data_IF_108723356602
#
_entry.id   IF_108723356602
#
_cell.length_a   1.000
_cell.length_b   1.000
_cell.length_c   1.000
_cell.angle_alpha   90.00
_cell.angle_beta   90.00
_cell.angle_gamma   90.00
#
_symmetry.space_group_name_H-M   'P 1'
#
loop_
_entity.id
_entity.type
_entity.pdbx_description
1 polymer ?
#
# COMPACT_ATOMS: atom_id res chain seq x y z
N UNK A 1 24.13 13.81 3.86
CA UNK A 1 22.68 13.16 4.52
C UNK A 1 22.20 13.10 3.34
N UNK A 2 22.81 11.52 3.44
CA UNK A 2 22.23 11.18 2.18
C UNK A 2 20.72 10.55 2.06
N UNK A 3 19.95 11.34 1.25
CA UNK A 3 18.08 10.71 1.00
C UNK A 3 18.15 9.35 0.45
N UNK A 4 18.16 8.71 1.57
CA UNK A 4 17.73 6.89 0.76
C UNK A 4 16.17 7.41 0.01
N UNK A 5 16.33 6.92 -1.17
CA UNK A 5 15.32 7.47 -1.76
C UNK A 5 13.81 6.71 -1.19
N UNK A 6 13.03 7.16 -0.63
CA UNK A 6 11.74 6.58 -0.29
C UNK A 6 10.96 6.97 -1.43
N UNK A 7 9.96 5.98 -1.58
CA UNK A 7 9.04 6.15 -2.84
C UNK A 7 7.68 6.57 -1.68
N UNK A 8 6.61 7.63 -1.95
CA UNK A 8 5.35 7.68 -1.08
C UNK A 8 4.25 8.34 -2.01
N UNK A 9 2.49 7.93 -1.42
CA UNK A 9 2.32 8.73 -2.00
C UNK A 9 0.79 7.62 -1.66
N UNK A 10 -0.47 8.49 -1.71
CA UNK A 10 -1.37 7.90 -1.90
C UNK A 10 -2.31 6.80 -2.42
N UNK A 11 -2.77 5.36 -2.37
CA UNK A 11 -3.29 4.56 -2.84
C UNK A 11 -5.01 4.18 -2.01
N UNK A 12 -5.23 3.30 -3.02
CA UNK A 12 -6.41 2.37 -2.57
C UNK A 12 -6.04 1.16 -2.27
N UNK A 13 -6.18 0.74 -1.24
CA UNK A 13 -6.32 -0.60 -0.57
C UNK A 13 -7.33 -1.63 -0.99
N UNK A 14 -7.29 -2.53 -1.89
CA UNK A 14 -8.48 -3.48 -2.50
C UNK A 14 -8.07 -4.53 -1.53
N UNK A 15 -9.35 -4.97 -0.35
CA UNK A 15 -9.70 -5.90 0.37
C UNK A 15 -11.31 -6.81 0.04
N UNK A 16 -11.11 -7.95 -0.77
CA UNK A 16 -12.73 -7.97 -1.50
C UNK A 16 -13.65 -7.12 -2.13
N UNK A 17 -14.66 -6.94 -1.09
CA UNK A 17 -15.54 -5.94 -1.74
C UNK A 17 -14.71 -4.44 -0.30
N UNK A 18 -13.92 -4.45 0.14
CA UNK A 18 -13.75 -3.15 1.02
C UNK A 18 -12.49 -2.52 0.39
N UNK A 19 -13.10 -1.08 0.07
CA UNK A 19 -12.42 -0.42 -0.36
C UNK A 19 -11.73 0.87 0.43
N UNK A 20 -10.68 1.08 0.76
CA UNK A 20 -10.01 2.25 1.75
C UNK A 20 -8.73 2.88 1.15
N UNK A 21 -8.55 4.48 0.60
CA UNK A 21 -7.28 5.15 0.96
C UNK A 21 -6.59 5.10 2.00
N UNK A 22 -5.38 4.64 1.34
CA UNK A 22 -4.50 4.73 2.23
C UNK A 22 -3.05 5.05 2.02
N UNK A 23 -2.22 5.76 3.21
CA UNK A 23 -1.03 6.19 2.28
C UNK A 23 0.12 5.46 2.66
N UNK A 24 0.63 5.17 1.28
CA UNK A 24 1.81 4.11 1.42
C UNK A 24 3.12 4.41 1.34
N UNK A 25 4.14 3.93 2.02
CA UNK A 25 5.76 4.64 1.80
C UNK A 25 6.58 3.20 1.79
N UNK A 26 7.31 3.15 0.58
CA UNK A 26 8.37 2.28 0.34
C UNK A 26 9.53 2.77 0.39
N UNK A 27 10.48 2.10 1.74
CA UNK A 27 11.68 2.24 2.48
C UNK A 27 12.12 1.19 3.00
N UNK A 28 13.42 1.37 2.94
CA UNK A 28 14.39 0.46 3.74
C UNK A 28 13.75 -1.44 3.35
N UNK A 29 13.11 -1.60 1.93
CA UNK A 29 12.85 -2.79 2.20
C UNK A 29 11.57 -3.33 2.15
N UNK A 30 10.53 -2.17 2.64
CA UNK A 30 9.21 -2.75 3.20
C UNK A 30 8.18 -1.38 2.42
N UNK A 31 7.19 -2.21 2.00
CA UNK A 31 6.21 -1.65 1.49
C UNK A 31 5.08 -1.21 3.02
N UNK A 32 5.03 -0.12 3.65
CA UNK A 32 4.65 -0.02 4.69
C UNK A 32 3.30 1.45 4.33
N UNK A 33 2.11 0.93 4.70
CA UNK A 33 0.94 1.34 4.65
C UNK A 33 0.25 2.16 5.88
N UNK A 34 -0.57 3.24 5.95
CA UNK A 34 -1.16 4.36 6.80
C UNK A 34 -2.17 4.69 6.75
N UNK A 35 -2.64 5.13 7.56
CA UNK A 35 -4.27 5.40 7.63
C UNK A 35 -4.51 6.30 6.81
N UNK A 36 -3.20 7.14 7.21
CA UNK A 36 -2.98 9.02 6.48
C UNK A 36 -1.96 9.10 6.29
N UNK A 37 -1.29 10.52 5.97
CA UNK A 37 -0.38 10.94 5.97
C UNK A 37 0.34 11.30 7.48
N UNK A 38 1.32 10.86 8.12
CA UNK A 38 1.38 10.87 9.60
C UNK A 38 0.46 10.28 10.45
N UNK A 39 -0.39 9.44 9.93
CA UNK A 39 -1.62 8.55 10.40
C UNK A 39 -0.85 7.56 11.02
N UNK A 40 -1.40 6.24 11.54
CA UNK A 40 -1.21 5.01 11.94
C UNK A 40 -0.64 3.76 11.56
N UNK A 41 0.19 3.51 11.26
CA UNK A 41 0.41 1.72 10.56
C UNK A 41 -0.43 1.25 10.69
N UNK A 42 -0.86 0.73 9.31
CA UNK A 42 -2.21 -0.40 9.10
C UNK A 42 -1.64 -1.86 8.78
N UNK A 43 -0.03 -1.55 8.57
CA UNK A 43 0.52 -2.98 8.04
C UNK A 43 1.96 -2.62 7.23
N UNK A 44 2.56 -3.96 6.98
CA UNK A 44 3.73 -3.92 6.02
C UNK A 44 3.75 -4.91 5.30
N UNK A 45 4.59 -4.99 4.37
CA UNK A 45 5.04 -5.87 3.46
C UNK A 45 6.64 -6.25 2.96
N UNK A 46 7.10 -7.02 3.27
CA UNK A 46 8.58 -6.84 3.44
C UNK A 46 8.71 -7.37 1.86
N UNK A 47 9.46 -7.28 1.32
CA UNK A 47 10.40 -6.87 -0.10
C UNK A 47 11.23 -7.27 0.11
N UNK A 48 12.66 -6.79 0.89
CA UNK A 48 14.01 -7.63 1.08
C UNK A 48 13.38 -8.64 1.52
N UNK A 49 14.90 -9.67 0.77
CA UNK A 49 14.91 -11.55 1.05
C UNK A 49 13.39 -11.59 0.63
N UNK A 50 12.43 -10.90 0.16
CA UNK A 50 11.19 -12.17 0.07
C UNK A 50 11.60 -11.92 -1.87
N UNK A 51 10.88 -12.96 -2.28
CA UNK A 51 10.52 -13.18 -3.71
C UNK A 51 9.11 -12.12 -4.09
N UNK A 52 9.69 -11.10 -4.87
CA UNK A 52 8.29 -10.40 -5.21
C UNK A 52 7.97 -10.24 -6.43
N UNK A 53 6.75 -10.63 -6.77
CA UNK A 53 6.08 -10.37 -8.73
C UNK A 53 5.26 -9.34 -8.31
N UNK A 54 5.07 -8.76 -9.15
CA UNK A 54 3.70 -7.36 -9.43
C UNK A 54 3.30 -7.59 -10.53
N UNK A 55 1.82 -7.76 -10.51
CA UNK A 55 0.56 -7.94 -11.54
C UNK A 55 -0.31 -6.57 -11.75
N UNK A 56 -0.55 -6.13 -12.66
CA UNK A 56 -1.53 -5.29 -13.50
C UNK A 56 -2.35 -5.75 -13.82
N UNK A 57 -3.45 -5.33 -12.93
CA UNK A 57 -4.93 -6.06 -13.19
C UNK A 57 -5.42 -5.74 -13.70
N UNK A 58 -6.50 -5.81 -14.70
CA UNK A 58 -7.51 -5.67 -15.64
C UNK A 58 -8.27 -4.59 -14.83
N UNK A 59 -9.13 -3.83 -15.92
CA UNK A 59 -10.21 -3.04 -15.03
C UNK A 59 -11.37 -3.53 -16.12
N UNK A 60 -11.88 -4.78 -16.11
CA UNK A 60 -12.74 -5.34 -17.00
C UNK A 60 -14.08 -5.38 -16.88
N UNK A 61 -14.61 -4.96 -15.32
CA UNK A 61 -15.84 -4.95 -15.16
C UNK A 61 -16.17 -3.67 -14.55
N UNK A 62 -17.82 -2.98 -15.24
CA UNK A 62 -18.51 -2.17 -14.40
C UNK A 62 -18.95 -2.04 -13.29
N UNK A 63 -17.68 -0.87 -12.37
CA UNK A 63 -18.19 -1.40 -10.74
C UNK A 63 -17.28 -1.88 -9.96
N UNK A 64 -16.13 -2.29 -10.95
CA UNK A 64 -14.76 -2.56 -10.22
C UNK A 64 -14.22 -0.95 -10.01
N UNK A 65 -13.19 -0.80 -8.79
CA UNK A 65 -12.18 0.11 -8.49
C UNK A 65 -11.13 -0.26 -10.41
N UNK A 66 -10.49 0.65 -10.67
CA UNK A 66 -9.87 0.72 -12.23
C UNK A 66 -8.05 0.80 -11.37
N UNK A 67 -7.51 0.74 -12.25
CA UNK A 67 -5.95 1.00 -12.00
C UNK A 67 -5.78 -0.10 -11.16
N UNK A 68 -5.77 -1.16 -11.03
CA UNK A 68 -5.30 -2.43 -9.88
C UNK A 68 -4.33 -2.93 -10.11
N UNK A 69 -3.32 -2.82 -9.23
CA UNK A 69 -1.84 -4.03 -9.30
C UNK A 69 -1.80 -4.83 -7.49
N UNK A 70 -1.41 -5.91 -8.21
CA UNK A 70 -1.58 -7.09 -6.67
C UNK A 70 0.25 -7.33 -6.94
N UNK A 71 0.63 -7.08 -5.40
CA UNK A 71 1.96 -7.48 -5.29
C UNK A 71 1.76 -8.56 -4.24
N UNK A 72 2.36 -9.68 -4.67
CA UNK A 72 2.66 -11.16 -3.96
C UNK A 72 4.30 -10.95 -3.98
N UNK A 73 4.23 -10.92 -2.12
CA UNK A 73 5.68 -11.15 -1.40
C UNK A 73 5.70 -12.50 -0.53
N UNK A 74 6.96 -13.47 -1.40
CA UNK A 74 6.84 -14.74 -0.68
C UNK A 74 8.28 -14.80 -0.37
N UNK A 75 8.48 -14.87 1.55
CA UNK A 75 9.94 -15.18 2.04
C UNK A 75 10.81 -15.95 1.64
N UNK A 76 11.69 -15.60 1.33
CA UNK A 76 12.71 -17.21 0.58
C UNK A 76 13.33 -17.80 1.81
N UNK A 77 12.60 -18.58 2.94
CA UNK A 77 12.95 -19.33 3.48
C UNK A 77 14.83 -19.46 3.31
N UNK A 78 15.43 -19.49 3.79
CA UNK A 78 16.58 -19.83 3.76
C UNK A 78 16.46 -21.25 3.48
N UNK A 79 16.60 -22.31 2.47
CA UNK A 79 16.99 -23.57 2.45
C UNK A 79 18.06 -24.17 3.85
N UNK A 80 17.41 -24.42 4.64
CA UNK A 80 17.61 -25.09 6.16
C UNK A 80 17.84 -26.37 5.66
N UNK A 81 19.10 -27.19 4.77
CA UNK A 81 19.15 -28.04 4.49
C UNK A 81 18.85 -28.81 6.23
N UNK A 82 18.25 -28.75 6.78
CA UNK A 82 18.31 -30.28 7.84
C UNK A 82 17.83 -31.73 7.63
N UNK A 83 19.26 -32.06 7.27
CA UNK A 83 18.96 -33.32 7.20
C UNK A 83 18.19 -34.23 7.38
N UNK A 84 17.63 -35.07 6.98
CA UNK A 84 16.57 -35.73 6.99
C UNK A 84 15.07 -35.87 7.27
N UNK A 85 14.35 -34.94 6.45
CA UNK A 85 12.55 -35.28 6.46
C UNK A 85 12.01 -33.97 5.72
N UNK A 86 11.37 -34.74 4.41
CA UNK A 86 11.09 -33.99 3.23
C UNK A 86 9.68 -33.17 3.76
N UNK A 87 10.22 -31.78 4.50
CA UNK A 87 9.01 -30.83 5.10
C UNK A 87 8.51 -30.41 3.51
N UNK A 88 6.82 -30.68 3.51
CA UNK A 88 6.34 -30.29 2.38
C UNK A 88 6.74 -28.19 2.46
N UNK A 89 7.22 -28.08 1.13
CA UNK A 89 7.03 -26.57 0.83
C UNK A 89 6.41 -25.71 1.22
N UNK A 90 5.50 -25.40 2.64
CA UNK A 90 4.65 -24.56 2.40
C UNK A 90 4.49 -23.39 1.71
N UNK A 91 3.46 -23.97 0.75
CA UNK A 91 2.84 -22.38 -0.41
C UNK A 91 2.21 -21.80 1.12
N UNK A 92 2.45 -21.73 1.86
CA UNK A 92 1.73 -20.91 3.35
C UNK A 92 1.78 -19.51 3.67
N UNK A 93 2.96 -19.02 3.07
CA UNK A 93 3.51 -17.46 4.21
C UNK A 93 3.43 -16.93 2.38
N UNK A 94 2.63 -16.90 1.53
CA UNK A 94 2.55 -15.85 0.37
C UNK A 94 1.25 -14.78 0.58
N UNK A 95 2.36 -13.49 1.04
CA UNK A 95 1.37 -11.98 1.33
C UNK A 95 1.38 -11.15 -0.31
N UNK A 96 -0.37 -11.93 -0.25
CA UNK A 96 -0.94 -10.86 -1.63
C UNK A 96 -1.63 -9.86 -1.15
N UNK A 97 -1.07 -8.61 -1.51
CA UNK A 97 -2.04 -7.25 -1.51
C UNK A 97 -2.39 -6.54 -2.63
N UNK A 98 -3.64 -6.15 -2.91
CA UNK A 98 -4.50 -5.40 -3.86
C UNK A 98 -4.46 -3.80 -3.65
N UNK A 99 -3.23 -3.08 -4.40
CA UNK A 99 -3.87 -2.09 -4.53
C UNK A 99 -4.37 -1.07 -5.75
N UNK A 100 -4.66 0.16 -5.76
CA UNK A 100 -4.79 0.63 -7.07
C UNK A 100 -4.68 2.06 -6.66
N UNK A 101 -3.89 2.54 -7.82
CA UNK A 101 -3.73 3.89 -8.47
C UNK A 101 -5.06 4.97 -8.65
N UNK A 102 -4.41 6.64 -8.72
CA UNK A 102 -5.60 7.35 -9.06
C UNK A 102 -5.53 7.06 -10.66
N UNK A 103 -4.28 7.12 -11.08
CA UNK A 103 -4.54 6.78 -12.57
C UNK A 103 -3.59 5.78 -13.24
N UNK A 104 -3.63 5.22 -14.12
CA UNK A 104 -2.95 4.01 -14.85
C UNK A 104 -1.05 3.93 -14.44
N UNK A 105 -0.89 5.43 -15.01
CA UNK A 105 0.87 5.89 -14.76
C UNK A 105 1.10 5.88 -13.22
N UNK A 106 0.46 6.12 -12.45
CA UNK A 106 0.34 6.24 -11.05
C UNK A 106 0.50 4.38 -10.63
N UNK A 107 -0.32 3.69 -10.97
CA UNK A 107 0.26 2.27 -10.87
C UNK A 107 1.23 1.59 -11.34
N UNK A 108 1.32 1.87 -12.65
CA UNK A 108 2.45 1.58 -13.26
C UNK A 108 4.09 1.97 -12.40
N UNK A 109 3.75 3.23 -12.11
CA UNK A 109 4.93 3.61 -11.34
C UNK A 109 5.32 2.74 -9.94
N UNK A 110 4.06 3.25 -9.23
CA UNK A 110 4.57 2.08 -8.13
C UNK A 110 5.10 0.56 -8.40
N UNK A 111 4.16 0.23 -9.22
CA UNK A 111 4.70 -1.55 -9.86
C UNK A 111 6.09 -1.51 -10.08
N UNK A 112 6.39 -0.68 -10.93
CA UNK A 112 7.98 -0.52 -11.16
C UNK A 112 8.72 0.19 -9.76
N UNK A 113 8.34 0.71 -9.05
CA UNK A 113 9.20 1.36 -7.80
C UNK A 113 9.58 -0.32 -7.00
N UNK A 114 8.36 -0.88 -6.58
CA UNK A 114 8.33 -2.12 -5.47
C UNK A 114 9.46 -3.75 -6.71
N UNK A 115 9.24 -3.39 -7.85
CA UNK A 115 9.82 -4.70 -8.55
C UNK A 115 11.78 -3.65 -8.50
N UNK A 116 11.66 -2.96 -8.91
CA UNK A 116 13.12 -1.87 -8.63
C UNK A 116 13.91 -2.36 -7.19
N UNK A 117 13.03 -1.97 -6.43
CA UNK A 117 13.48 -2.36 -4.55
C UNK A 117 13.52 -3.60 -4.31
N UNK A 118 13.25 -4.59 -4.93
CA UNK A 118 14.09 -5.86 -5.21
C UNK A 118 15.18 -6.43 -5.93
N UNK A 119 15.59 -5.73 -6.53
CA UNK A 119 16.79 -5.68 -7.86
C UNK A 119 17.93 -4.55 -6.67
N UNK A 120 17.40 -4.12 -5.60
CA UNK A 120 18.82 -2.94 -4.98
C UNK A 120 18.62 -2.04 -5.71
N UNK A 121 17.86 -1.36 -6.97
CA UNK A 121 17.83 -0.25 -7.53
C UNK A 121 17.26 1.05 -7.19
N UNK A 122 17.40 1.42 -6.54
CA UNK A 122 16.98 2.42 -5.44
C UNK A 122 17.50 4.15 -6.35
N UNK A 123 16.38 5.21 -6.70
CA UNK A 123 16.46 5.99 -7.32
C UNK A 123 16.32 6.91 -6.44
N UNK A 124 16.60 8.23 -6.22
CA UNK A 124 16.51 9.26 -5.34
C UNK A 124 14.93 9.15 -4.90
N UNK A 125 14.37 9.78 -3.14
CA UNK A 125 13.32 9.64 -2.89
C UNK A 125 12.37 10.77 -4.14
N UNK A 126 11.14 9.78 -4.23
CA UNK A 126 9.67 9.82 -5.16
C UNK A 126 8.33 9.93 -4.72
N UNK A 127 7.81 11.45 -4.55
CA UNK A 127 6.65 11.14 -4.55
C UNK A 127 5.68 10.84 -5.81
N UNK A 128 4.98 9.42 -5.56
CA UNK A 128 4.39 8.92 -6.63
C UNK A 128 2.60 9.85 -6.31
N UNK A 129 2.25 10.70 -7.23
CA UNK A 129 0.89 11.05 -7.55
C UNK A 129 0.91 12.04 -8.98
N UNK A 130 -0.68 11.25 -9.25
CA UNK A 130 -1.03 12.18 -10.65
C UNK A 130 -1.33 13.70 -10.23
N UNK A 131 -1.68 14.23 -9.07
CA UNK A 131 -2.42 15.34 -8.97
C UNK A 131 -2.00 15.73 -7.23
N UNK A 132 -2.25 16.98 -7.27
CA UNK A 132 -2.11 18.04 -5.53
C UNK A 132 -2.79 17.38 -4.99
N UNK A 133 -3.96 17.17 -5.44
CA UNK A 133 -5.07 16.46 -4.21
C UNK A 133 -5.26 14.80 -4.46
N UNK A 134 -4.29 14.14 -4.95
CA UNK A 134 -4.42 12.40 -5.09
C UNK A 134 -5.38 11.99 -3.99
N UNK A 135 -5.62 12.46 -2.60
CA UNK A 135 -6.52 11.92 -1.75
C UNK A 135 -8.03 12.02 -2.52
N UNK A 136 -8.30 12.88 -2.64
CA UNK A 136 -9.64 13.81 -3.11
C UNK A 136 -10.04 12.90 -4.33
N UNK A 137 -8.77 12.60 -5.50
CA UNK A 137 -9.11 11.70 -6.62
C UNK A 137 -9.75 10.40 -6.53
N UNK A 138 -9.08 9.40 -5.30
CA UNK A 138 -9.12 8.57 -4.95
C UNK A 138 -10.65 8.25 -4.51
N UNK A 139 -10.93 9.58 -3.58
CA UNK A 139 -12.28 9.29 -3.53
C UNK A 139 -13.18 9.20 -3.94
N UNK A 140 -13.14 10.23 -5.20
CA UNK A 140 -14.25 9.93 -5.97
C UNK A 140 -14.15 8.89 -6.80
N UNK A 141 -12.98 8.25 -7.42
CA UNK A 141 -12.87 6.45 -7.95
C UNK A 141 -13.52 5.65 -6.47
N UNK A 142 -13.61 5.74 -5.69
CA UNK A 142 -14.61 4.67 -4.86
C UNK A 142 -15.61 5.28 -4.63
N UNK A 143 -16.30 6.42 -4.85
CA UNK A 143 -17.53 6.58 -5.10
C UNK A 143 -18.15 6.16 -6.33
N UNK A 144 -17.39 6.46 -7.54
CA UNK A 144 -17.76 5.90 -9.01
C UNK A 144 -17.96 4.71 -9.15
N UNK A 145 -17.25 3.85 -8.23
CA UNK A 145 -16.95 2.18 -8.29
C UNK A 145 -18.02 1.56 -7.58
N UNK A 146 -18.86 1.89 -6.76
CA UNK A 146 -19.88 1.56 -6.03
C UNK A 146 -19.43 1.03 -4.85
N UNK A 147 -18.45 1.16 -4.67
CA UNK A 147 -17.35 -0.12 -3.42
C UNK A 147 -18.12 0.51 -2.44
N UNK A 148 -18.34 -0.52 -0.75
CA UNK A 148 -18.61 -0.34 0.18
C UNK A 148 -17.35 1.03 0.83
N UNK A 149 -17.49 1.95 0.85
CA UNK A 149 -16.46 2.73 1.71
C UNK A 149 -16.12 2.39 3.03
N UNK A 150 -15.21 1.17 3.32
CA UNK A 150 -15.02 1.37 4.83
C UNK A 150 -14.44 2.60 5.24
N UNK A 151 -15.46 3.02 7.01
CA UNK A 151 -15.22 4.51 6.93
C UNK A 151 -14.12 4.74 7.90
N UNK A 152 -13.16 5.18 7.26
CA UNK A 152 -12.06 5.63 7.77
C UNK A 152 -12.61 6.53 8.55
N UNK A 153 -12.22 6.49 9.63
CA UNK A 153 -12.86 7.62 10.65
C UNK A 153 -12.58 8.72 10.45
N UNK A 154 -13.75 9.86 9.99
CA UNK A 154 -13.33 11.27 9.26
C UNK A 154 -13.47 11.50 10.75
N UNK A 155 -14.17 11.17 12.01
CA UNK A 155 -14.06 12.16 13.35
C UNK A 155 -12.47 12.32 13.20
N UNK A 156 -12.14 13.35 14.32
CA UNK A 156 -11.38 13.99 14.62
C UNK A 156 -10.95 13.05 16.11
N UNK A 157 -10.35 12.19 16.45
CA UNK A 157 -10.59 11.60 17.60
C UNK A 157 -9.72 12.52 18.53
N UNK A 158 -10.72 13.20 19.00
CA UNK A 158 -10.58 14.06 20.47
C UNK A 158 -10.42 13.02 21.34
N UNK A 159 -9.20 12.88 22.35
CA UNK A 159 -8.98 12.04 23.10
C UNK A 159 -10.19 12.18 24.33
N UNK A 160 -10.79 11.08 24.66
CA UNK A 160 -12.19 11.31 25.53
C UNK A 160 -11.13 12.09 27.05
N UNK A 161 -11.72 13.10 27.36
CA UNK A 161 -11.01 13.79 28.64
C UNK A 161 -10.23 15.01 28.03
N UNK A 162 -10.63 15.76 27.68
CA UNK A 162 -9.74 17.10 27.35
C UNK A 162 -11.43 17.62 27.23
N UNK A 163 -11.69 18.85 28.62
CA UNK A 163 -12.51 19.79 28.66
C UNK A 163 -12.84 20.60 27.54
N UNK A 164 -13.40 20.79 27.33
CA UNK A 164 -13.71 22.23 26.54
C UNK A 164 -13.15 24.17 27.30
N UNK A 165 -12.12 24.43 27.69
CA UNK A 165 -11.74 25.37 28.28
C UNK A 165 -11.52 26.19 27.70
N UNK A 166 -12.33 27.43 27.31
CA UNK A 166 -12.80 28.99 27.38
C UNK A 166 -11.67 29.47 26.20
N UNK A 167 -12.39 30.20 25.33
CA UNK A 167 -12.08 31.18 24.91
C UNK A 167 -12.27 32.63 25.54
N UNK A 168 -10.82 33.43 24.88
CA UNK A 168 -11.24 34.81 26.08
C UNK A 168 -11.73 35.63 24.77
N UNK A 169 -12.59 37.00 25.51
CA UNK A 169 -13.34 37.99 24.88
C UNK A 169 -12.58 38.90 24.09
#
# INVERSE_FOLDING_TARGET
MSYGGNVEGYLLKVDGNDVRVVYCILDEGMLQYFSRMGGELLGAIALSGAKVDVFLLPSDEIGQVPNKFRVDAQPRNPSVRRRGSPQKAEADNLVSMTFAGSTREVSDQWAISILNWNRYSWEDGQMVCSSKNEFHSLHKLIEVSGSKIDKTTTDPVVPVGVSPAVLPL
#
